data_IF_296610368719
#
_entry.id   IF_296610368719
#
_cell.length_a   1.000
_cell.length_b   1.000
_cell.length_c   1.000
_cell.angle_alpha   90.00
_cell.angle_beta   90.00
_cell.angle_gamma   90.00
#
_symmetry.space_group_name_H-M   'P 1'
#
loop_
_entity.id
_entity.type
_entity.pdbx_description
1 polymer ?
#
# COMPACT_ATOMS: atom_id res chain seq x y z
N UNK A 1 -9.36 -2.99 -23.67
CA UNK A 1 -10.99 -3.39 -24.82
C UNK A 1 -11.63 -2.04 -24.39
N UNK A 2 -12.43 -1.96 -25.25
CA UNK A 2 -13.42 -0.66 -25.13
C UNK A 2 -14.29 -0.81 -25.30
N UNK A 3 -15.95 -1.21 -24.41
CA UNK A 3 -17.31 -1.57 -24.64
C UNK A 3 -17.65 -0.31 -25.85
N UNK A 4 -18.18 -0.83 -26.78
CA UNK A 4 -18.89 -0.19 -28.31
C UNK A 4 -20.46 0.16 -27.19
N UNK A 5 -21.27 1.54 -26.61
CA UNK A 5 -22.36 1.08 -26.61
C UNK A 5 -23.10 2.08 -27.66
N UNK A 6 -22.93 2.21 -28.62
CA UNK A 6 -23.44 3.18 -29.78
C UNK A 6 -24.52 2.76 -29.89
N UNK A 7 -25.37 1.60 -29.66
CA UNK A 7 -26.66 0.78 -29.56
C UNK A 7 -27.65 1.99 -28.48
N UNK A 8 -26.75 2.68 -27.46
CA UNK A 8 -27.45 3.45 -26.90
C UNK A 8 -28.32 4.33 -27.17
N UNK A 9 -29.88 4.20 -27.00
CA UNK A 9 -30.28 6.12 -27.15
C UNK A 9 -30.07 7.14 -26.24
N UNK A 10 -29.44 6.58 -25.81
CA UNK A 10 -29.02 7.59 -24.27
C UNK A 10 -27.54 8.38 -24.53
N UNK A 11 -27.51 9.46 -24.95
CA UNK A 11 -26.15 9.99 -24.98
C UNK A 11 -24.93 9.99 -23.98
N UNK A 12 -25.31 10.08 -22.69
CA UNK A 12 -24.37 9.87 -21.59
C UNK A 12 -24.11 8.34 -21.43
N UNK A 13 -24.65 7.04 -21.95
CA UNK A 13 -24.54 5.58 -22.20
C UNK A 13 -22.88 6.00 -23.15
N UNK A 14 -23.36 6.35 -24.43
CA UNK A 14 -22.25 6.44 -25.12
C UNK A 14 -21.28 7.09 -24.96
N UNK A 15 -21.38 8.03 -24.72
CA UNK A 15 -20.02 9.03 -24.26
C UNK A 15 -19.79 8.32 -22.75
N UNK A 16 -19.67 7.46 -22.32
CA UNK A 16 -19.25 6.86 -20.60
C UNK A 16 -17.96 6.95 -20.51
N UNK A 17 -17.24 7.58 -20.00
CA UNK A 17 -15.80 6.88 -19.92
C UNK A 17 -15.79 5.71 -18.80
N UNK A 18 -15.34 4.50 -18.70
CA UNK A 18 -15.37 3.94 -17.54
C UNK A 18 -14.24 4.19 -16.56
N UNK A 19 -14.53 4.86 -15.54
CA UNK A 19 -13.31 5.69 -14.75
C UNK A 19 -13.08 4.32 -13.74
N UNK A 20 -13.98 2.81 -13.52
CA UNK A 20 -13.56 2.18 -12.77
C UNK A 20 -12.01 1.88 -12.88
N UNK A 21 -11.60 1.37 -14.25
CA UNK A 21 -10.18 1.35 -13.93
C UNK A 21 -8.86 2.14 -13.60
N UNK A 22 -9.34 3.58 -13.31
CA UNK A 22 -8.55 4.22 -12.69
C UNK A 22 -8.48 4.24 -11.04
N UNK A 23 -7.84 3.44 -10.10
CA UNK A 23 -7.28 4.03 -8.97
C UNK A 23 -7.33 2.83 -8.04
N UNK A 24 -7.74 1.40 -8.10
CA UNK A 24 -7.56 0.43 -6.90
C UNK A 24 -5.97 0.70 -6.56
N UNK A 25 -5.08 0.75 -7.46
CA UNK A 25 -3.53 0.60 -7.11
C UNK A 25 -3.01 1.37 -6.28
N UNK A 26 -3.83 2.66 -5.89
CA UNK A 26 -3.23 3.43 -4.80
C UNK A 26 -4.24 3.17 -3.20
N UNK A 27 -4.54 2.06 -3.52
CA UNK A 27 -5.63 1.61 -2.02
C UNK A 27 -5.15 0.03 -1.46
N UNK A 28 -4.51 -0.49 -2.74
CA UNK A 28 -3.49 -1.62 -2.22
C UNK A 28 -2.48 -1.61 -1.96
N UNK A 29 -1.65 -0.47 -2.27
CA UNK A 29 -0.29 -0.18 -1.79
C UNK A 29 0.60 1.25 -0.31
N UNK A 30 -0.90 1.79 -0.26
CA UNK A 30 -1.05 2.72 0.98
C UNK A 30 -0.32 2.03 2.21
N UNK A 31 -1.41 1.20 2.28
CA UNK A 31 -1.60 0.95 3.84
C UNK A 31 -0.37 -0.41 4.01
N UNK A 32 -0.29 -0.82 2.81
CA UNK A 32 0.60 -2.33 2.71
C UNK A 32 2.26 -1.74 3.24
N UNK A 33 2.66 -0.36 2.44
CA UNK A 33 3.65 0.39 2.18
C UNK A 33 3.86 0.79 4.05
N UNK A 34 3.27 1.48 4.74
CA UNK A 34 2.89 1.41 6.06
C UNK A 34 3.10 0.44 7.06
N UNK A 35 2.62 -0.40 6.57
CA UNK A 35 2.52 -1.91 7.50
C UNK A 35 4.27 -2.11 7.63
N UNK A 36 4.67 -2.13 5.83
CA UNK A 36 6.11 -2.55 6.24
C UNK A 36 7.37 -1.74 6.83
N UNK A 37 6.97 -0.57 6.91
CA UNK A 37 8.08 1.07 7.52
C UNK A 37 7.61 0.37 9.18
N UNK A 38 6.53 0.34 9.51
CA UNK A 38 6.36 -0.06 10.88
C UNK A 38 7.08 -1.26 11.31
N UNK A 39 6.98 -2.25 10.62
CA UNK A 39 7.82 -3.73 10.65
C UNK A 39 9.54 -3.68 10.51
N UNK A 40 9.81 -2.89 9.78
CA UNK A 40 11.37 -2.03 10.00
C UNK A 40 11.68 -1.58 11.00
N UNK A 41 11.07 -0.29 11.43
CA UNK A 41 11.17 0.43 12.77
C UNK A 41 11.36 -0.44 13.85
N UNK A 42 10.37 -1.30 13.75
CA UNK A 42 10.26 -2.56 15.15
C UNK A 42 11.78 -3.71 15.17
N UNK A 43 12.05 -4.13 13.93
CA UNK A 43 13.04 -4.91 13.91
C UNK A 43 14.47 -4.23 14.28
N UNK A 44 14.42 -2.70 14.00
CA UNK A 44 15.56 -2.09 14.49
C UNK A 44 16.11 -1.39 15.34
N UNK A 45 15.11 -1.18 16.22
CA UNK A 45 14.59 -1.21 17.56
C UNK A 45 15.26 -2.39 18.37
N UNK A 46 14.54 -3.61 17.82
CA UNK A 46 14.71 -4.93 18.84
C UNK A 46 16.33 -4.85 18.73
N UNK A 47 16.96 -4.53 17.93
CA UNK A 47 18.51 -4.92 17.42
C UNK A 47 19.19 -4.13 18.15
N UNK A 48 18.89 -2.84 18.38
CA UNK A 48 19.63 -2.10 19.37
C UNK A 48 19.05 -2.48 20.48
N UNK A 49 18.12 -2.63 21.06
CA UNK A 49 17.86 -3.15 22.67
C UNK A 49 18.60 -4.30 22.80
N UNK A 50 19.07 -5.24 22.23
CA UNK A 50 19.62 -6.76 22.39
C UNK A 50 21.12 -6.55 21.99
N UNK A 51 21.50 -5.24 21.22
CA UNK A 51 23.06 -4.52 21.71
C UNK A 51 23.06 -4.30 22.61
N UNK A 52 22.92 -3.49 23.03
CA UNK A 52 22.62 -2.89 24.45
C UNK A 52 22.76 -3.74 25.44
N UNK A 53 22.35 -5.07 25.76
CA UNK A 53 21.63 -5.51 26.85
C UNK A 53 22.99 -6.85 26.87
N UNK A 54 23.34 -6.63 25.77
CA UNK A 54 24.83 -7.72 25.86
C UNK A 54 26.33 -6.68 26.23
N UNK A 55 26.41 -5.62 25.73
CA UNK A 55 27.10 -4.73 26.46
C UNK A 55 27.30 -4.11 28.23
N UNK A 56 26.17 -4.51 28.47
CA UNK A 56 25.57 -4.16 29.85
C UNK A 56 25.89 -5.25 30.85
N UNK A 57 26.16 -6.67 30.16
CA UNK A 57 25.92 -7.76 30.60
C UNK A 57 28.09 -8.28 31.16
N UNK A 58 28.36 -7.51 31.24
CA UNK A 58 30.07 -7.53 30.70
C UNK A 58 30.46 -7.33 32.61
N UNK A 59 30.17 -6.22 33.03
CA UNK A 59 30.58 -5.29 34.05
C UNK A 59 30.07 -6.35 35.80
N UNK A 60 30.25 -7.80 35.59
CA UNK A 60 29.81 -7.95 36.84
C UNK A 60 30.83 -9.58 37.17
#
# INVERSE_FOLDING_TARGET
MTVDRSYSPYESIRNYQDRGMMKWGAFATGELSEAQRKLREKEELESEISSKKATSKSDD
#
